data_IF_064384816978
#
_entry.id   IF_064384816978
#
_cell.length_a   1.000
_cell.length_b   1.000
_cell.length_c   1.000
_cell.angle_alpha   90.00
_cell.angle_beta   90.00
_cell.angle_gamma   90.00
#
_symmetry.space_group_name_H-M   'P 1'
#
loop_
_entity.id
_entity.type
_entity.pdbx_description
1 polymer ?
#
# COMPACT_ATOMS: atom_id res chain seq x y z
N UNK A 1 4.83 6.63 17.94
CA UNK A 1 3.95 6.36 16.87
C UNK A 1 2.37 6.41 16.74
N UNK A 2 1.74 6.24 16.95
CA UNK A 2 0.05 7.15 17.34
C UNK A 2 0.04 8.45 17.97
N UNK A 3 0.63 8.41 19.37
CA UNK A 3 0.89 9.86 19.19
C UNK A 3 1.64 10.95 18.54
N UNK A 4 3.12 10.50 18.16
CA UNK A 4 3.44 11.16 17.16
C UNK A 4 2.93 11.74 15.93
N UNK A 5 1.49 11.09 15.49
CA UNK A 5 0.90 11.14 14.61
C UNK A 5 0.06 11.81 14.70
N UNK A 6 -1.27 11.94 15.77
CA UNK A 6 -1.73 12.68 16.52
C UNK A 6 -1.10 14.36 16.36
N UNK A 7 -0.19 14.73 17.53
CA UNK A 7 0.43 16.13 17.65
C UNK A 7 1.76 15.73 17.59
N UNK A 8 2.73 16.20 16.69
CA UNK A 8 4.46 15.82 17.15
C UNK A 8 4.85 17.34 18.48
N UNK A 9 3.96 18.58 17.90
CA UNK A 9 4.60 19.09 19.37
C UNK A 9 4.25 18.70 20.74
N UNK A 10 3.43 18.31 20.71
CA UNK A 10 3.28 18.05 22.34
C UNK A 10 3.82 16.83 22.44
N UNK A 11 3.71 15.75 21.57
CA UNK A 11 4.89 14.35 21.77
C UNK A 11 6.02 14.62 21.98
N UNK A 12 7.13 15.79 21.48
CA UNK A 12 8.28 16.34 21.98
C UNK A 12 8.83 17.20 23.03
N UNK A 13 7.16 17.53 23.81
CA UNK A 13 7.04 18.39 24.83
C UNK A 13 6.83 16.79 26.31
N UNK A 14 6.46 15.31 25.89
CA UNK A 14 6.38 14.68 26.65
C UNK A 14 7.84 13.94 26.51
N UNK A 15 8.73 14.35 25.92
CA UNK A 15 10.61 13.67 25.88
C UNK A 15 10.67 12.80 24.61
N UNK A 16 9.59 12.86 24.38
CA UNK A 16 10.08 11.50 23.03
C UNK A 16 10.56 12.15 21.66
N UNK A 17 11.73 10.89 21.29
CA UNK A 17 12.46 10.90 20.41
C UNK A 17 11.51 11.19 19.28
N UNK A 18 11.09 12.03 18.45
CA UNK A 18 9.70 11.72 16.99
C UNK A 18 10.97 11.47 15.95
N UNK A 19 12.29 12.02 16.09
CA UNK A 19 13.04 11.49 14.53
C UNK A 19 13.50 9.81 14.64
N UNK A 20 13.69 9.53 16.31
CA UNK A 20 13.82 7.66 16.20
C UNK A 20 12.64 7.36 15.67
N UNK A 21 11.60 8.17 16.34
CA UNK A 21 9.70 7.12 16.11
C UNK A 21 9.96 7.20 14.14
N UNK A 22 10.30 8.02 13.05
CA UNK A 22 9.99 8.52 12.36
C UNK A 22 10.47 7.19 11.31
N UNK A 23 12.44 7.20 11.95
CA UNK A 23 12.96 6.52 11.06
C UNK A 23 13.04 5.22 11.68
N UNK A 24 12.16 4.74 12.97
CA UNK A 24 11.97 3.31 13.04
C UNK A 24 10.41 2.66 12.78
N UNK A 25 9.71 3.66 11.81
CA UNK A 25 8.59 3.45 11.49
C UNK A 25 9.07 3.39 9.48
N UNK A 26 10.12 4.37 9.21
CA UNK A 26 10.80 3.88 8.17
C UNK A 26 11.75 2.51 7.40
N UNK A 27 12.65 2.41 8.48
CA UNK A 27 12.76 1.19 8.52
C UNK A 27 12.07 0.13 8.32
N UNK A 28 11.01 -0.22 9.21
CA UNK A 28 10.31 -1.48 9.33
C UNK A 28 9.80 -1.73 8.20
N UNK A 29 9.21 -0.07 7.18
CA UNK A 29 8.50 -0.12 5.95
C UNK A 29 9.29 -0.59 4.57
N UNK A 30 10.56 -0.22 4.95
CA UNK A 30 11.91 -0.24 3.58
C UNK A 30 11.98 -1.65 4.33
N UNK A 31 12.30 -2.13 4.95
CA UNK A 31 12.72 -4.13 5.52
C UNK A 31 11.53 -4.74 4.64
N UNK A 32 10.04 -4.72 4.73
CA UNK A 32 9.29 -5.30 4.57
C UNK A 32 8.87 -5.21 2.71
N UNK A 33 9.35 -3.96 2.54
CA UNK A 33 9.15 -3.86 0.87
C UNK A 33 10.29 -4.39 0.25
N UNK A 34 11.77 -4.38 0.76
CA UNK A 34 13.04 -5.16 0.27
C UNK A 34 12.89 -6.69 0.33
N UNK A 35 11.83 -7.26 1.43
CA UNK A 35 11.74 -8.82 1.40
C UNK A 35 11.10 -9.15 1.18
N UNK A 36 9.79 -8.17 0.49
CA UNK A 36 8.66 -8.43 -0.27
C UNK A 36 9.28 -8.58 -1.97
N UNK A 37 10.12 -7.60 -2.09
CA UNK A 37 10.82 -7.76 -3.95
C UNK A 37 11.58 -8.18 -3.93
N UNK A 38 12.31 -8.96 -2.96
CA UNK A 38 13.60 -9.75 -3.40
C UNK A 38 12.76 -10.92 -3.24
N UNK A 39 11.39 -11.38 -2.68
CA UNK A 39 10.62 -12.64 -3.22
C UNK A 39 9.86 -12.53 -4.62
N UNK A 40 9.45 -11.84 -4.66
CA UNK A 40 9.12 -11.66 -6.16
C UNK A 40 10.32 -11.36 -7.26
N UNK A 41 11.18 -10.82 -6.85
CA UNK A 41 12.08 -11.00 -7.92
C UNK A 41 12.70 -12.55 -8.04
N UNK A 42 12.91 -13.34 -6.86
CA UNK A 42 13.32 -14.79 -7.27
C UNK A 42 12.54 -15.89 -7.68
N UNK A 43 11.07 -15.22 -7.88
CA UNK A 43 10.16 -16.07 -8.36
C UNK A 43 9.97 -15.92 -9.46
N UNK A 44 10.23 -14.44 -10.35
CA UNK A 44 10.13 -14.57 -11.66
C UNK A 44 11.61 -14.08 -12.56
N UNK A 45 12.72 -14.74 -11.69
CA UNK A 45 13.81 -14.60 -11.99
C UNK A 45 14.59 -13.31 -13.40
N UNK A 46 13.33 -12.90 -13.51
CA UNK A 46 14.07 -11.61 -14.46
C UNK A 46 13.78 -10.09 -13.63
N UNK A 47 14.21 -9.50 -13.94
CA UNK A 47 14.67 -8.32 -13.08
C UNK A 47 14.29 -7.08 -14.40
N UNK A 48 13.58 -6.43 -14.46
CA UNK A 48 13.50 -5.41 -15.47
C UNK A 48 13.10 -3.88 -14.83
N UNK A 49 14.37 -2.29 -15.72
CA UNK A 49 14.22 -1.83 -15.16
C UNK A 49 12.67 -1.07 -14.33
N UNK A 50 11.77 -1.34 -15.39
CA UNK A 50 10.40 -1.15 -14.38
C UNK A 50 9.34 -1.51 -13.77
N UNK A 51 10.08 -2.83 -12.87
CA UNK A 51 9.52 -3.63 -11.96
C UNK A 51 9.10 -2.52 -10.65
N UNK A 52 10.00 -1.57 -10.64
CA UNK A 52 9.03 -0.90 -9.10
C UNK A 52 8.06 -0.53 -9.38
N UNK A 53 8.29 0.72 -10.59
CA UNK A 53 7.73 1.47 -11.13
C UNK A 53 6.08 0.62 -10.88
N UNK A 54 6.00 -0.37 -11.67
CA UNK A 54 4.83 -1.44 -11.85
C UNK A 54 4.00 -2.03 -10.90
N UNK A 55 5.26 -2.61 -9.97
CA UNK A 55 5.12 -2.78 -8.15
C UNK A 55 4.26 -1.84 -7.80
N UNK A 56 5.07 -0.22 -7.40
CA UNK A 56 4.51 0.64 -7.17
C UNK A 56 3.01 0.81 -7.10
N UNK A 57 2.52 0.43 -8.77
CA UNK A 57 1.41 1.21 -9.34
C UNK A 57 0.30 0.35 -8.22
N UNK A 58 0.53 -0.88 -8.27
CA UNK A 58 -0.22 -1.76 -7.90
C UNK A 58 -0.26 -2.07 -6.62
N UNK A 59 0.80 -1.63 -5.91
CA UNK A 59 0.81 -1.29 -4.32
C UNK A 59 -0.03 -0.18 -3.91
N UNK A 60 0.14 1.26 -4.53
CA UNK A 60 -0.50 2.30 -4.29
C UNK A 60 -3.07 1.78 -4.26
N UNK A 61 -2.95 1.15 -5.77
CA UNK A 61 -4.04 0.33 -6.10
C UNK A 61 -4.35 -0.25 -4.76
N UNK A 62 -3.80 -0.77 -4.36
CA UNK A 62 -4.13 -2.03 -3.41
C UNK A 62 -4.71 -0.80 -1.60
N UNK A 63 -3.70 -0.15 -1.98
CA UNK A 63 -3.57 0.83 -0.59
C UNK A 63 -5.03 1.54 -0.75
N UNK A 64 -5.09 2.35 -2.06
CA UNK A 64 -6.26 2.97 -1.90
C UNK A 64 -7.77 2.01 -1.76
N UNK A 65 -7.62 0.99 -2.46
CA UNK A 65 -8.78 -0.06 -2.92
C UNK A 65 -9.48 -0.19 -1.20
N UNK A 66 -8.48 -0.58 -0.29
CA UNK A 66 -8.44 -0.98 1.04
C UNK A 66 -8.84 0.60 1.70
N UNK A 67 -8.51 1.78 1.42
CA UNK A 67 -8.63 2.84 2.17
C UNK A 67 -7.61 3.24 2.95
N UNK A 68 -7.11 4.48 2.27
CA UNK A 68 -6.12 5.03 2.37
C UNK A 68 -5.90 5.72 4.09
N UNK A 69 -5.04 5.56 5.60
CA UNK A 69 -4.79 5.48 6.39
C UNK A 69 -5.47 4.23 7.31
N UNK A 70 -6.06 3.49 6.65
CA UNK A 70 -6.35 2.10 8.07
C UNK A 70 -5.51 1.06 7.51
N UNK A 71 -4.65 1.01 7.95
CA UNK A 71 -3.69 -0.42 8.39
C UNK A 71 -4.37 -1.51 7.74
N UNK A 72 -5.43 -2.23 8.48
CA UNK A 72 -6.22 -3.06 8.13
C UNK A 72 -6.63 -3.04 7.01
N UNK A 73 -7.13 -2.06 6.50
CA UNK A 73 -7.73 -1.90 5.19
C UNK A 73 -7.22 -2.15 3.75
N UNK A 74 -5.68 -1.84 3.86
CA UNK A 74 -4.95 -1.51 3.41
C UNK A 74 -4.11 -3.09 3.15
N UNK A 75 -4.12 -3.71 3.95
CA UNK A 75 -3.79 -5.52 4.36
C UNK A 75 -4.34 -6.32 3.36
N UNK A 76 -6.01 -5.74 3.79
CA UNK A 76 -7.16 -6.65 3.03
C UNK A 76 -7.26 -6.34 1.50
N UNK A 77 -6.48 -5.07 1.09
CA UNK A 77 -7.00 -4.49 -0.36
C UNK A 77 -5.79 -5.01 -1.02
N UNK A 78 -4.57 -5.03 -0.66
CA UNK A 78 -3.46 -5.48 -1.17
C UNK A 78 -3.84 -6.95 -1.02
N UNK A 79 -4.52 -8.29 -0.31
CA UNK A 79 -4.74 -9.62 -0.80
C UNK A 79 -5.61 -9.52 -1.50
N UNK A 80 -6.48 -8.99 -1.57
CA UNK A 80 -7.22 -8.65 -2.79
C UNK A 80 -7.04 -8.46 -4.20
N UNK A 81 -6.38 -7.03 -4.07
CA UNK A 81 -5.76 -6.87 -5.42
C UNK A 81 -4.79 -7.95 -5.90
N UNK A 82 -4.18 -8.58 -5.02
CA UNK A 82 -3.16 -9.96 -5.63
C UNK A 82 -4.24 -11.18 -6.09
N UNK A 83 -4.69 -11.35 -5.28
CA UNK A 83 -5.59 -12.52 -5.86
C UNK A 83 -6.41 -12.08 -7.10
N UNK A 84 -6.57 -11.07 -7.49
CA UNK A 84 -6.81 -10.25 -8.57
C UNK A 84 -6.17 -10.17 -9.93
N UNK A 85 -5.07 -10.12 -9.11
CA UNK A 85 -3.35 -10.23 -10.12
C UNK A 85 -3.30 -11.45 -10.62
N UNK A 86 -3.46 -12.70 -9.64
CA UNK A 86 -3.38 -14.02 -10.20
C UNK A 86 -4.25 -14.71 -11.06
N UNK A 87 -5.46 -14.52 -10.74
CA UNK A 87 -6.81 -14.55 -12.09
C UNK A 87 -6.85 -14.15 -12.52
N UNK A 88 -6.49 -12.74 -12.81
CA UNK A 88 -6.22 -12.27 -14.23
C UNK A 88 -5.04 -12.63 -15.17
N UNK A 89 -3.90 -12.77 -14.64
CA UNK A 89 -2.86 -13.14 -15.18
C UNK A 89 -2.80 -14.86 -15.72
N UNK A 90 -3.82 -15.79 -14.67
CA UNK A 90 -4.51 -17.06 -15.32
C UNK A 90 -5.48 -17.05 -16.29
N UNK A 91 -6.39 -16.06 -16.25
CA UNK A 91 -7.43 -16.42 -17.43
C UNK A 91 -7.10 -15.49 -18.36
N UNK A 92 -6.69 -14.31 -18.25
CA UNK A 92 -6.46 -13.44 -19.52
C UNK A 92 -4.64 -13.13 -19.67
N UNK A 93 -4.54 -12.85 -20.76
CA UNK A 93 -3.27 -12.48 -21.28
C UNK A 93 -2.34 -11.25 -20.15
N UNK A 94 -1.11 -11.33 -19.52
CA UNK A 94 -0.56 -10.56 -18.69
C UNK A 94 -0.96 -8.92 -18.57
N UNK A 95 -0.92 -8.83 -19.79
CA UNK A 95 -1.21 -7.16 -20.82
C UNK A 95 -2.74 -6.45 -20.54
N UNK A 96 -3.28 -7.59 -19.96
CA UNK A 96 -4.75 -7.15 -19.47
C UNK A 96 -4.80 -6.94 -17.94
N UNK A 97 -4.06 -7.61 -17.04
CA UNK A 97 -4.13 -6.89 -15.61
C UNK A 97 -3.60 -5.95 -15.15
N UNK A 98 -2.90 -5.32 -15.87
CA UNK A 98 -2.91 -3.86 -15.67
C UNK A 98 -3.91 -2.92 -15.75
N UNK A 99 -4.67 -2.90 -16.97
CA UNK A 99 -5.76 -2.80 -17.46
C UNK A 99 -7.04 -3.21 -16.36
N UNK A 100 -6.84 -4.37 -15.88
CA UNK A 100 -8.25 -4.62 -14.81
C UNK A 100 -7.58 -3.43 -13.30
N UNK A 101 -6.20 -3.32 -12.79
CA UNK A 101 -5.82 -2.81 -11.84
C UNK A 101 -6.19 -1.61 -11.79
N UNK A 102 -5.98 -0.80 -12.83
CA UNK A 102 -6.43 0.92 -13.10
C UNK A 102 -7.79 0.91 -13.42
N UNK A 103 -8.36 0.04 -13.60
CA UNK A 103 -9.70 0.29 -13.95
C UNK A 103 -10.21 0.08 -12.60
N UNK A 104 -10.13 -0.40 -11.60
CA UNK A 104 -10.78 -1.15 -10.27
C UNK A 104 -10.23 0.06 -9.42
N UNK A 105 -8.53 0.70 -10.12
CA UNK A 105 -8.37 1.98 -9.24
C UNK A 105 -9.37 3.40 -9.49
N UNK A 106 -9.56 3.62 -10.57
CA UNK A 106 -10.26 4.38 -10.92
C UNK A 106 -11.95 4.34 -10.33
N UNK A 107 -12.33 2.98 -10.70
CA UNK A 107 -13.51 2.69 -9.89
C UNK A 107 -13.80 3.04 -8.48
N UNK A 108 -13.01 2.76 -7.67
CA UNK A 108 -12.45 2.68 -6.37
C UNK A 108 -12.70 4.51 -5.94
N UNK A 109 -12.03 5.28 -6.56
CA UNK A 109 -12.01 6.25 -6.63
C UNK A 109 -13.49 7.62 -7.17
N UNK A 110 -13.85 6.91 -7.96
CA UNK A 110 -15.08 7.73 -8.50
C UNK A 110 -16.26 6.92 -7.24
N UNK A 111 -16.53 5.90 -7.23
CA UNK A 111 -17.73 5.52 -5.95
C UNK A 111 -17.46 5.45 -5.07
N UNK A 112 -16.06 5.04 -4.20
CA UNK A 112 -15.73 5.33 -3.02
C UNK A 112 -14.15 5.55 -2.42
N UNK A 113 -13.76 6.72 -2.94
CA UNK A 113 -12.67 7.53 -2.69
C UNK A 113 -12.02 7.54 -1.18
N UNK A 114 -12.90 6.68 -0.48
CA UNK A 114 -12.40 6.22 1.47
C UNK A 114 -11.84 4.51 0.93
N UNK A 115 -11.97 4.00 0.17
CA UNK A 115 -12.11 2.28 0.30
C UNK A 115 -12.69 2.08 0.71
N UNK A 116 -12.18 0.48 0.57
CA UNK A 116 -13.11 -0.47 1.52
C UNK A 116 -13.45 -0.33 3.46
N UNK A 117 -12.55 0.17 3.85
CA UNK A 117 -12.51 0.25 5.21
C UNK A 117 -11.87 1.76 6.16
N UNK A 118 -11.99 2.36 4.72
CA UNK A 118 -11.00 4.22 5.28
C UNK A 118 -11.98 4.44 6.14
N UNK A 119 -10.85 5.07 7.43
CA UNK A 119 -11.94 5.68 8.41
C UNK A 119 -11.99 7.23 7.98
N UNK A 120 -13.35 7.58 8.54
CA UNK A 120 -13.80 9.01 8.08
C UNK A 120 -12.51 9.48 9.54
N UNK A 121 -11.94 10.95 9.00
CA UNK A 121 -11.34 11.65 10.55
C UNK A 121 -12.69 12.09 10.72
N UNK A 122 -12.38 11.59 12.14
CA UNK A 122 -13.45 12.06 13.33
C UNK A 122 -13.10 14.02 13.02
N UNK A 123 -13.53 14.64 12.68
CA UNK A 123 -13.65 16.11 12.32
C UNK A 123 -13.90 16.76 13.70
N UNK A 124 -12.74 17.57 13.89
CA UNK A 124 -12.30 17.98 15.67
C UNK A 124 -13.54 18.62 16.28
#
# INVERSE_FOLDING_TARGET
>A
MRATAQDQDATELMGIDINRTIAATFFIGAVLAGAGGTIFGLYYNTVVFDLGFSAGLFAFTAAVFGGIGNIQGAALGGLLIGIIIAFSDGYFESAWTQIVIFAILILVLVFRPTGLLGMRVPEK
#
